data_IF_948430586430
#
_entry.id   IF_948430586430
#
_cell.length_a   1.000
_cell.length_b   1.000
_cell.length_c   1.000
_cell.angle_alpha   90.00
_cell.angle_beta   90.00
_cell.angle_gamma   90.00
#
_symmetry.space_group_name_H-M   'P 1'
#
loop_
_entity.id
_entity.type
_entity.pdbx_description
1 polymer ?
#
# COMPACT_ATOMS: atom_id res chain seq x y z
N UNK A 1 11.01 0.84 15.83
CA UNK A 1 10.54 1.16 14.87
C UNK A 1 10.59 -0.01 13.81
N UNK A 2 9.54 -0.02 13.37
CA UNK A 2 9.58 -1.35 12.26
C UNK A 2 10.17 -0.91 11.27
N UNK A 3 11.19 -1.63 10.66
CA UNK A 3 12.09 -1.07 9.58
C UNK A 3 11.29 -1.92 8.31
N UNK A 4 11.06 -3.07 8.58
CA UNK A 4 10.38 -3.69 7.19
C UNK A 4 9.21 -2.10 6.20
N UNK A 5 8.28 -1.66 7.37
CA UNK A 5 7.58 -0.73 6.87
C UNK A 5 8.04 0.18 6.23
N UNK A 6 9.38 0.50 6.88
CA UNK A 6 9.79 1.48 6.26
C UNK A 6 10.49 2.16 5.15
N UNK A 7 10.97 0.73 4.98
CA UNK A 7 11.76 0.58 3.64
C UNK A 7 10.87 0.45 2.74
N UNK A 8 9.98 -0.58 3.01
CA UNK A 8 8.85 -0.56 2.14
C UNK A 8 8.51 0.64 1.21
N UNK A 9 7.70 1.58 2.63
CA UNK A 9 7.01 3.13 2.22
C UNK A 9 8.43 3.57 1.67
N UNK A 10 9.16 3.71 1.69
CA UNK A 10 10.49 4.42 1.41
C UNK A 10 10.42 4.39 -0.39
N UNK A 11 10.72 2.87 -0.44
CA UNK A 11 10.61 2.08 -1.81
C UNK A 11 9.56 2.50 -2.82
N UNK A 12 8.25 2.60 -2.35
CA UNK A 12 7.22 3.04 -2.64
C UNK A 12 7.01 4.17 -3.28
N UNK A 13 7.64 5.17 -2.66
CA UNK A 13 7.96 6.69 -2.62
C UNK A 13 9.12 6.79 -3.60
N UNK A 14 9.92 6.61 -3.77
CA UNK A 14 11.15 6.55 -4.89
C UNK A 14 10.91 5.97 -5.99
N UNK A 15 9.95 4.80 -5.88
CA UNK A 15 9.52 4.28 -7.22
C UNK A 15 8.45 4.92 -8.14
N UNK A 16 7.93 5.76 -7.01
CA UNK A 16 6.65 7.44 -7.75
C UNK A 16 5.42 5.77 -7.59
N UNK A 17 5.00 4.83 -6.81
CA UNK A 17 3.78 4.04 -6.59
C UNK A 17 2.87 5.20 -6.75
N UNK A 18 1.73 4.72 -7.29
CA UNK A 18 -0.07 5.21 -6.92
C UNK A 18 0.04 5.05 -5.53
N UNK A 19 -0.62 6.79 -5.29
CA UNK A 19 -0.42 6.99 -3.53
C UNK A 19 -1.95 5.87 -3.26
N UNK A 20 -2.50 5.93 -4.15
CA UNK A 20 -4.19 4.77 -3.15
C UNK A 20 -3.11 3.26 -3.23
N UNK A 21 -2.56 3.12 -3.71
CA UNK A 21 -1.71 1.92 -3.13
C UNK A 21 -1.27 1.83 -1.92
N UNK A 22 -0.14 2.99 -1.98
CA UNK A 22 0.71 2.99 -0.96
C UNK A 22 -0.14 3.23 0.71
N UNK A 23 -0.94 3.98 0.42
CA UNK A 23 -2.27 4.54 1.66
C UNK A 23 -3.10 2.64 1.84
N UNK A 24 -3.29 2.58 0.86
CA UNK A 24 -3.73 1.14 1.18
C UNK A 24 -2.77 0.03 2.02
N UNK A 25 -1.96 -0.21 1.41
CA UNK A 25 -0.80 -1.27 1.84
C UNK A 25 -0.06 -0.47 3.52
N UNK A 26 -0.27 0.79 3.98
CA UNK A 26 0.18 1.03 5.65
C UNK A 26 -0.92 0.88 6.04
N UNK A 27 -2.22 0.65 5.76
CA UNK A 27 -3.84 0.98 6.62
C UNK A 27 -3.28 -0.85 6.24
N UNK A 28 -3.32 -1.63 5.26
CA UNK A 28 -3.53 -2.94 5.85
C UNK A 28 -2.00 -3.71 6.60
N UNK A 29 -0.97 -3.00 6.38
CA UNK A 29 0.14 -3.38 6.98
C UNK A 29 0.25 -2.75 8.46
N UNK A 30 -0.64 -2.13 9.46
CA UNK A 30 -1.09 -1.82 10.45
C UNK A 30 -2.13 -2.22 10.65
N UNK A 31 -2.78 -3.08 10.05
CA UNK A 31 -4.11 -3.97 10.34
C UNK A 31 -5.31 -2.62 11.45
N UNK A 32 -5.17 -1.86 10.21
CA UNK A 32 -6.08 -0.44 10.31
C UNK A 32 -7.60 -1.01 9.95
N UNK A 33 -9.13 -0.61 10.37
CA UNK A 33 -9.98 -0.63 9.60
C UNK A 33 -9.90 -0.22 8.23
N UNK A 34 -10.21 -0.51 7.35
CA UNK A 34 -10.75 -0.24 5.75
C UNK A 34 -11.62 0.73 5.75
N UNK A 35 -11.03 1.61 4.94
CA UNK A 35 -11.78 2.83 4.35
C UNK A 35 -13.59 2.72 4.75
N UNK A 36 -14.13 3.73 4.66
CA UNK A 36 -15.56 3.95 4.08
C UNK A 36 -15.93 2.88 2.57
N UNK A 37 -16.61 2.81 2.15
CA UNK A 37 -16.91 2.33 1.14
C UNK A 37 -16.82 2.90 -0.13
N UNK A 38 -17.51 4.18 0.24
CA UNK A 38 -17.20 5.29 -1.10
C UNK A 38 -15.88 5.49 -1.05
N UNK A 39 -14.84 5.36 -0.49
CA UNK A 39 -13.37 5.77 -1.11
C UNK A 39 -12.50 4.90 -1.41
N UNK A 40 -13.13 3.52 -1.57
CA UNK A 40 -12.55 2.47 -1.54
C UNK A 40 -12.27 2.70 -3.50
N UNK A 41 -10.99 2.37 -3.35
CA UNK A 41 -10.82 2.03 -5.08
C UNK A 41 -10.12 0.90 -5.41
N UNK A 42 -9.91 0.32 -6.52
CA UNK A 42 -9.00 -0.95 -6.92
C UNK A 42 -7.83 -0.87 -6.71
N UNK A 43 -7.24 0.71 -6.83
CA UNK A 43 -5.65 0.69 -6.63
C UNK A 43 -5.32 0.40 -4.28
N UNK A 44 -6.36 0.96 -4.20
CA UNK A 44 -6.43 1.37 -2.13
C UNK A 44 -6.71 -0.19 -2.07
N UNK A 45 -7.61 -1.05 -2.88
CA UNK A 45 -8.13 -2.46 -2.38
C UNK A 45 -6.91 -3.25 -2.10
N UNK A 46 -6.14 -3.42 -3.62
CA UNK A 46 -5.14 -4.10 -3.76
C UNK A 46 -4.21 -3.44 -2.93
N UNK A 47 -3.37 -2.60 -2.49
CA UNK A 47 -2.64 -2.03 -1.88
C UNK A 47 -3.16 -2.56 -0.29
N UNK A 48 -3.84 -3.03 0.47
CA UNK A 48 -3.92 -2.98 1.41
C UNK A 48 -4.54 -4.33 1.83
N UNK A 49 -4.58 -5.38 0.96
CA UNK A 49 -4.89 -6.71 0.72
C UNK A 49 -3.30 -7.13 0.96
N UNK A 50 -2.31 -6.89 -0.08
CA UNK A 50 -0.70 -6.46 -0.05
C UNK A 50 -0.33 -6.29 1.26
N UNK A 51 -0.59 -5.30 1.87
CA UNK A 51 -0.48 -4.78 3.17
C UNK A 51 -0.61 -5.85 4.04
N UNK A 52 -1.21 -6.12 4.12
CA UNK A 52 -1.94 -7.46 5.39
C UNK A 52 -1.20 -8.40 5.25
N UNK A 53 -0.44 -8.47 4.17
CA UNK A 53 0.47 -10.02 3.77
C UNK A 53 2.12 -9.28 3.84
N UNK A 54 2.01 -8.50 4.47
CA UNK A 54 3.53 -7.55 4.22
C UNK A 54 3.96 -7.88 2.48
N UNK A 55 2.99 -8.16 2.00
CA UNK A 55 4.15 -8.12 0.50
C UNK A 55 4.24 -7.20 -0.49
N UNK A 56 5.89 -7.16 -0.47
CA UNK A 56 5.95 -5.86 -1.24
C UNK A 56 6.11 -5.87 -2.86
N UNK A 57 6.08 -6.94 -2.98
CA UNK A 57 6.72 -7.75 -4.63
C UNK A 57 5.81 -7.19 -5.51
N UNK A 58 4.41 -6.82 -5.21
CA UNK A 58 3.09 -6.02 -5.91
C UNK A 58 3.13 -4.69 -6.71
N UNK A 59 3.69 -3.73 -5.89
CA UNK A 59 3.81 -2.43 -5.90
C UNK A 59 4.21 -1.60 -7.57
N UNK A 60 5.16 -2.77 -8.00
CA UNK A 60 5.62 -2.35 -9.40
C UNK A 60 4.64 -1.99 -10.71
N UNK A 61 3.67 -3.58 -10.60
CA UNK A 61 2.21 -3.11 -11.22
C UNK A 61 1.35 -1.51 -11.02
N UNK A 62 1.56 -1.00 -10.26
CA UNK A 62 1.16 0.42 -9.35
C UNK A 62 1.60 2.03 -9.73
N UNK A 63 3.32 1.87 -10.52
CA UNK A 63 4.03 2.75 -10.62
C UNK A 63 2.86 3.96 -11.65
N UNK A 64 3.04 5.03 -11.39
CA UNK A 64 2.40 5.83 -11.92
C UNK A 64 3.25 6.01 -13.25
N UNK A 65 2.49 5.79 -14.57
CA UNK A 65 2.66 6.27 -16.04
C UNK A 65 2.60 7.53 -15.93
#
# INVERSE_FOLDING_TARGET
MDKTYYDAVTEMEKTQVNREYVLGWMGGYLQNPMREEQRLNETYEAGYADGNEGNTGNFAQWLKK
#
